data_IF_919741243287
#
_entry.id   IF_919741243287
#
_cell.length_a   1.000
_cell.length_b   1.000
_cell.length_c   1.000
_cell.angle_alpha   90.00
_cell.angle_beta   90.00
_cell.angle_gamma   90.00
#
_symmetry.space_group_name_H-M   'P 1'
#
loop_
_entity.id
_entity.type
_entity.pdbx_description
1 polymer ?
#
# COMPACT_ATOMS: atom_id res chain seq x y z
N UNK A 1 -23.32 10.23 3.65
CA UNK A 1 -21.95 9.16 4.14
C UNK A 1 -21.59 8.73 2.75
N UNK A 2 -21.13 9.26 1.69
CA UNK A 2 -21.06 8.60 0.51
C UNK A 2 -19.97 9.34 -0.40
N UNK A 3 -19.02 10.54 0.77
CA UNK A 3 -17.96 11.22 0.45
C UNK A 3 -16.59 10.69 0.86
N UNK A 4 -16.63 9.33 1.33
CA UNK A 4 -15.02 8.73 1.76
C UNK A 4 -14.72 7.47 0.80
N UNK A 5 -15.59 7.21 0.04
CA UNK A 5 -15.29 5.96 -0.79
C UNK A 5 -14.79 6.65 -2.32
N UNK A 6 -15.60 7.80 -2.74
CA UNK A 6 -15.03 7.79 -3.88
C UNK A 6 -13.52 8.22 -4.35
N UNK A 7 -12.85 8.19 -3.78
CA UNK A 7 -11.24 8.12 -3.91
C UNK A 7 -10.35 6.72 -3.88
N UNK A 8 -11.18 5.64 -3.63
CA UNK A 8 -10.90 4.40 -3.59
C UNK A 8 -11.53 3.34 -3.99
N UNK A 9 -12.04 3.70 -5.57
CA UNK A 9 -11.40 2.93 -6.66
C UNK A 9 -9.83 2.64 -6.55
N UNK A 10 -8.97 1.78 -6.70
CA UNK A 10 -7.59 1.98 -6.40
C UNK A 10 -7.36 2.46 -8.06
N UNK A 11 -7.44 3.47 -7.94
CA UNK A 11 -7.07 4.19 -9.24
C UNK A 11 -5.79 3.79 -10.26
N UNK A 12 -4.82 3.33 -9.29
CA UNK A 12 -3.51 2.82 -9.42
C UNK A 12 -4.04 1.58 -10.28
N UNK A 13 -5.00 0.47 -9.69
CA UNK A 13 -4.96 -0.71 -10.07
C UNK A 13 -5.80 -0.54 -11.80
N UNK A 14 -6.73 0.87 -11.79
CA UNK A 14 -7.97 0.51 -12.91
C UNK A 14 -7.20 1.51 -14.17
N UNK A 15 -6.11 1.98 -13.58
CA UNK A 15 -4.74 2.80 -14.78
C UNK A 15 -3.47 1.72 -14.98
N UNK A 16 -3.20 0.70 -13.72
CA UNK A 16 -2.35 -0.32 -14.37
C UNK A 16 -2.89 -1.26 -15.45
N UNK A 17 -1.81 -1.79 -16.14
CA UNK A 17 -1.79 -3.24 -17.36
C UNK A 17 -2.07 -4.35 -16.15
N UNK A 18 -3.02 -4.81 -16.93
CA UNK A 18 -4.24 -5.57 -16.02
C UNK A 18 -3.11 -7.14 -15.70
N UNK A 19 -2.09 -7.31 -16.54
CA UNK A 19 -1.15 -8.18 -16.41
C UNK A 19 -0.04 -7.85 -15.12
N UNK A 20 -0.47 -6.55 -14.98
CA UNK A 20 0.52 -6.71 -13.69
C UNK A 20 -0.46 -6.81 -12.15
N UNK A 21 -1.89 -6.30 -12.22
CA UNK A 21 -2.77 -6.40 -11.04
C UNK A 21 -3.47 -8.31 -11.61
N UNK A 22 -2.92 -8.82 -12.08
CA UNK A 22 -2.58 -10.37 -11.98
C UNK A 22 -1.77 -10.79 -11.06
N UNK A 23 -0.63 -10.82 -11.67
CA UNK A 23 0.56 -11.14 -11.02
C UNK A 23 0.29 -10.35 -9.73
N UNK A 24 0.29 -9.79 -9.18
CA UNK A 24 -0.04 -9.23 -7.52
C UNK A 24 -0.87 -10.59 -6.93
N UNK A 25 -2.07 -10.24 -7.51
CA UNK A 25 -3.44 -11.33 -7.42
C UNK A 25 -2.90 -12.33 -6.92
N UNK A 26 -2.23 -13.19 -7.77
CA UNK A 26 -1.60 -14.54 -8.02
C UNK A 26 -0.37 -14.51 -6.79
N UNK A 27 0.23 -13.54 -6.28
CA UNK A 27 1.32 -13.72 -5.25
C UNK A 27 0.18 -13.69 -4.16
N UNK A 28 -0.26 -12.48 -3.59
CA UNK A 28 -1.30 -13.17 -2.40
C UNK A 28 -1.63 -14.51 -2.68
N UNK A 29 -3.16 -14.42 -3.21
CA UNK A 29 -3.33 -15.83 -3.04
C UNK A 29 -2.39 -17.26 -2.89
N UNK A 30 -1.46 -17.68 -3.78
CA UNK A 30 0.13 -18.55 -3.44
C UNK A 30 0.38 -18.23 -1.76
N UNK A 31 0.43 -17.07 -1.39
CA UNK A 31 0.96 -16.58 0.09
C UNK A 31 0.06 -17.19 0.83
N UNK A 32 -1.23 -16.40 0.60
CA UNK A 32 -2.30 -16.81 1.53
C UNK A 32 -2.11 -18.51 1.21
N UNK A 33 -2.39 -19.13 0.50
CA UNK A 33 -2.39 -20.47 0.31
C UNK A 33 -1.14 -21.30 1.16
N UNK A 34 0.32 -20.67 1.03
CA UNK A 34 1.02 -20.93 1.57
C UNK A 34 1.00 -20.88 3.44
N UNK A 35 0.91 -20.28 3.76
CA UNK A 35 0.41 -19.88 5.08
C UNK A 35 -0.62 -20.56 5.74
N UNK A 36 -1.58 -21.42 5.19
CA UNK A 36 -2.94 -21.97 5.16
C UNK A 36 -2.59 -23.35 5.66
N UNK A 37 -2.07 -23.90 4.84
CA UNK A 37 -1.47 -25.11 4.55
C UNK A 37 -0.31 -25.54 5.50
N UNK A 38 1.11 -24.64 5.51
CA UNK A 38 1.72 -24.78 6.35
C UNK A 38 2.59 -23.63 7.19
N UNK A 39 2.28 -22.66 7.31
CA UNK A 39 2.73 -21.90 8.32
C UNK A 39 1.72 -21.89 9.99
N UNK A 40 2.86 -21.50 10.85
CA UNK A 40 2.66 -21.79 11.93
C UNK A 40 2.18 -20.01 12.18
N UNK A 41 1.47 -20.59 13.44
CA UNK A 41 1.22 -18.49 14.50
C UNK A 41 2.60 -18.06 14.62
N UNK A 42 3.56 -17.96 14.78
CA UNK A 42 4.98 -17.22 14.83
C UNK A 42 5.36 -16.99 13.37
N UNK A 43 5.20 -17.98 12.33
CA UNK A 43 5.81 -17.55 10.65
C UNK A 43 4.81 -16.49 10.02
N UNK A 44 3.22 -16.75 10.67
CA UNK A 44 2.66 -15.49 10.35
C UNK A 44 2.53 -14.42 10.91
N UNK A 45 2.78 -14.25 12.04
CA UNK A 45 3.14 -12.90 13.08
C UNK A 45 4.39 -12.15 12.63
N UNK A 46 5.34 -12.81 12.15
CA UNK A 46 6.79 -12.35 11.40
C UNK A 46 6.10 -11.92 9.76
N UNK A 47 5.59 -12.66 9.91
CA UNK A 47 5.40 -12.15 8.11
C UNK A 47 3.77 -10.85 7.93
N UNK A 48 3.27 -11.20 9.31
CA UNK A 48 2.47 -9.54 9.34
C UNK A 48 3.39 -8.66 9.77
N UNK A 49 4.43 -8.64 10.44
CA UNK A 49 5.24 -7.40 10.61
C UNK A 49 6.14 -6.91 9.60
N UNK A 50 6.66 -8.13 9.00
CA UNK A 50 6.82 -7.57 6.92
C UNK A 50 6.05 -6.78 6.53
N UNK A 51 5.19 -7.04 6.24
CA UNK A 51 3.51 -6.70 5.93
C UNK A 51 3.47 -4.77 6.68
N UNK A 52 3.73 -4.50 7.38
CA UNK A 52 3.08 -3.99 8.08
C UNK A 52 4.39 -2.47 7.91
N UNK A 53 5.70 -3.28 7.37
CA UNK A 53 6.90 -2.40 7.48
C UNK A 53 6.58 -2.26 5.76
N UNK A 54 5.96 -2.69 5.08
CA UNK A 54 6.39 -2.72 3.55
C UNK A 54 5.49 -1.48 3.07
N UNK A 55 6.47 -0.78 2.26
CA UNK A 55 5.98 0.55 1.82
C UNK A 55 5.26 0.67 0.49
N UNK A 56 3.70 1.17 0.60
CA UNK A 56 3.00 0.93 -0.35
C UNK A 56 2.99 2.15 -1.45
N UNK A 57 2.25 2.09 -2.70
CA UNK A 57 2.79 2.90 -4.32
C UNK A 57 2.79 4.44 -3.47
N UNK A 58 1.50 5.09 -2.53
CA UNK A 58 1.04 6.39 -2.21
C UNK A 58 2.87 6.69 -1.32
N UNK A 59 2.92 5.97 -0.14
CA UNK A 59 4.10 6.23 0.67
C UNK A 59 5.42 6.75 -0.08
N UNK A 60 5.41 5.15 -1.13
CA UNK A 60 6.54 5.63 -1.94
C UNK A 60 6.91 6.73 -2.72
N UNK A 61 5.87 7.31 -3.34
CA UNK A 61 5.31 8.42 -4.04
C UNK A 61 5.68 9.57 -3.00
N UNK A 62 5.34 9.99 -2.10
CA UNK A 62 4.92 10.61 -1.36
C UNK A 62 6.02 10.83 -0.92
N UNK A 63 7.27 9.89 -0.02
CA UNK A 63 8.30 10.11 0.59
C UNK A 63 9.15 9.87 -0.58
N UNK A 64 9.77 9.51 -2.23
CA UNK A 64 10.58 9.59 -2.91
C UNK A 64 10.77 10.58 -3.56
N UNK A 65 9.65 10.74 -3.72
CA UNK A 65 9.66 12.06 -4.90
C UNK A 65 10.25 13.47 -4.50
N UNK A 66 9.39 14.35 -3.14
CA UNK A 66 10.07 15.50 -2.77
C UNK A 66 11.86 14.63 -1.99
N UNK A 67 11.92 13.84 -1.67
CA UNK A 67 13.40 13.72 -1.64
C UNK A 67 14.32 13.58 -2.81
N UNK A 68 13.89 13.09 -4.25
CA UNK A 68 14.56 13.67 -5.13
C UNK A 68 15.00 14.91 -5.48
N UNK A 69 13.49 15.52 -5.30
CA UNK A 69 13.00 17.12 -5.91
C UNK A 69 14.71 18.09 -4.62
N UNK A 70 14.74 17.63 -3.45
CA UNK A 70 14.96 18.01 -2.50
C UNK A 70 16.98 18.09 -2.90
N UNK A 71 16.99 16.84 -2.98
CA UNK A 71 18.44 16.52 -3.61
C UNK A 71 18.65 16.88 -4.72
N UNK A 72 18.04 17.29 -5.75
CA UNK A 72 18.27 17.54 -6.88
C UNK A 72 18.64 19.07 -6.89
N UNK A 73 17.86 19.80 -6.15
CA UNK A 73 18.21 20.91 -5.55
C UNK A 73 19.18 21.76 -4.91
N UNK A 74 19.37 20.65 -4.16
CA UNK A 74 20.72 20.86 -3.15
C UNK A 74 22.34 20.91 -4.13
N UNK A 75 22.26 19.45 -4.80
CA UNK A 75 22.98 19.46 -5.88
C UNK A 75 23.29 20.37 -7.26
N UNK A 76 22.05 20.71 -7.57
CA UNK A 76 21.89 21.82 -8.48
C UNK A 76 22.49 23.19 -8.35
N UNK A 77 22.86 23.53 -6.36
CA UNK A 77 23.64 24.59 -5.89
C UNK A 77 25.32 24.16 -6.08
N UNK A 78 25.17 23.43 -6.12
CA UNK A 78 26.90 22.41 -6.38
C UNK A 78 27.38 22.18 -7.92
N UNK A 79 26.90 21.30 -8.50
CA UNK A 79 27.01 20.84 -9.13
C UNK A 79 26.30 21.02 -10.91
N UNK A 80 25.50 22.18 -11.16
CA UNK A 80 25.42 22.77 -12.05
C UNK A 80 24.05 23.01 -12.88
N UNK A 81 23.51 23.75 -13.92
CA UNK A 81 22.06 23.53 -13.88
C UNK A 81 21.16 22.48 -14.35
N UNK A 82 22.15 21.43 -14.56
CA UNK A 82 21.12 19.87 -14.97
C UNK A 82 20.34 19.33 -13.25
N UNK A 83 21.07 19.66 -12.72
CA UNK A 83 20.37 18.81 -11.54
C UNK A 83 19.27 19.98 -10.80
N UNK A 84 19.62 21.17 -10.94
CA UNK A 84 18.04 22.19 -10.88
C UNK A 84 17.36 21.87 -11.69
N UNK A 85 17.66 21.60 -12.93
CA UNK A 85 16.48 21.57 -14.02
C UNK A 85 15.53 20.24 -13.63
N UNK A 86 16.41 19.10 -13.31
CA UNK A 86 16.15 17.12 -12.68
C UNK A 86 14.96 18.08 -11.15
N UNK A 87 15.42 18.74 -10.42
CA UNK A 87 14.76 19.08 -9.29
C UNK A 87 13.50 19.86 -9.30
N UNK A 88 13.53 20.74 -10.56
CA UNK A 88 12.15 21.43 -11.18
C UNK A 88 11.40 20.44 -11.82
N UNK A 89 11.89 19.71 -12.91
CA UNK A 89 11.02 18.90 -13.15
C UNK A 89 10.42 17.80 -12.47
N UNK A 90 11.20 17.44 -10.92
CA UNK A 90 10.59 16.23 -9.93
C UNK A 90 9.28 17.05 -9.39
N UNK A 91 9.64 18.05 -9.05
CA UNK A 91 8.49 19.40 -8.42
C UNK A 91 7.17 19.33 -9.27
N UNK A 92 7.36 19.58 -10.62
CA UNK A 92 6.66 19.77 -11.37
C UNK A 92 5.28 18.29 -11.36
N UNK A 93 5.90 16.95 -11.63
CA UNK A 93 5.48 15.78 -11.48
C UNK A 93 4.65 15.64 -10.64
N UNK A 94 4.79 15.75 -8.73
CA UNK A 94 4.64 16.05 -7.95
C UNK A 94 3.10 16.75 -7.48
N UNK A 95 3.66 18.44 -7.77
CA UNK A 95 2.35 19.31 -8.20
C UNK A 95 1.33 18.82 -9.11
N UNK A 96 1.55 17.96 -10.13
CA UNK A 96 0.83 17.28 -11.64
C UNK A 96 -0.04 16.29 -10.80
N UNK A 97 0.68 15.01 -9.94
CA UNK A 97 0.02 14.16 -9.43
C UNK A 97 -0.92 14.52 -8.15
N UNK A 98 -0.77 15.56 -7.00
CA UNK A 98 -1.65 16.30 -6.33
C UNK A 98 -2.99 16.50 -6.71
N UNK A 99 -2.83 17.47 -7.87
CA UNK A 99 -3.87 18.03 -8.65
C UNK A 99 -4.69 16.57 -9.29
N UNK A 100 -4.10 15.99 -9.79
CA UNK A 100 -4.78 15.48 -10.46
C UNK A 100 -4.98 13.52 -9.94
N UNK A 101 -4.66 13.32 -9.01
CA UNK A 101 -4.90 12.22 -7.69
C UNK A 101 -4.34 10.91 -8.70
N UNK A 102 -3.77 10.66 -10.01
CA UNK A 102 -3.00 9.77 -10.91
C UNK A 102 -2.03 10.82 -11.02
N UNK A 103 -0.74 9.64 -11.29
CA UNK A 103 0.35 10.26 -12.27
C UNK A 103 1.11 9.30 -13.08
N UNK A 104 1.94 9.07 -13.61
CA UNK A 104 2.82 8.41 -14.99
C UNK A 104 3.69 7.66 -13.81
N UNK A 105 3.85 8.15 -12.89
CA UNK A 105 4.64 8.04 -11.86
C UNK A 105 4.22 6.72 -11.08
N UNK A 106 3.07 6.73 -10.87
CA UNK A 106 2.52 5.42 -10.37
C UNK A 106 2.48 4.26 -11.00
N UNK A 107 2.77 4.31 -12.20
CA UNK A 107 2.57 3.06 -13.04
C UNK A 107 3.81 2.89 -13.12
N UNK A 108 5.21 3.66 -12.97
CA UNK A 108 6.49 3.12 -12.90
C UNK A 108 6.90 2.39 -11.53
N UNK A 109 6.22 2.72 -10.68
CA UNK A 109 6.58 2.65 -9.20
C UNK A 109 5.90 1.19 -9.37
N UNK A 110 4.66 0.92 -9.74
CA UNK A 110 3.81 -0.21 -9.84
C UNK A 110 4.96 -1.50 -10.68
N UNK A 111 5.35 -1.07 -11.39
CA UNK A 111 6.59 -1.42 -12.67
C UNK A 111 7.20 -2.12 -11.95
N UNK A 112 7.67 -1.59 -10.72
CA UNK A 112 9.22 -1.90 -9.66
C UNK A 112 8.58 -3.32 -8.67
N UNK A 113 6.74 -3.24 -9.11
CA UNK A 113 6.90 -4.14 -7.84
C UNK A 113 5.84 -3.51 -6.89
N UNK A 114 6.09 -2.72 -6.66
CA UNK A 114 5.13 -2.24 -5.29
C UNK A 114 3.74 -2.13 -5.51
N UNK A 115 3.59 -2.73 -4.36
CA UNK A 115 2.04 -2.71 -3.97
C UNK A 115 1.20 -1.80 -3.68
N UNK A 116 -0.25 -1.72 -3.76
CA UNK A 116 -1.30 -0.66 -3.41
C UNK A 116 -1.60 -1.00 -2.17
N UNK A 117 -1.70 0.19 -0.86
CA UNK A 117 -2.05 -0.05 0.35
C UNK A 117 -2.97 -1.00 0.39
N UNK A 118 -4.17 -1.26 -0.38
CA UNK A 118 -5.32 -2.21 -0.11
C UNK A 118 -5.05 -3.18 -0.82
N UNK A 119 -4.03 -4.12 -1.49
CA UNK A 119 -3.53 -4.71 -1.98
C UNK A 119 -3.02 -6.00 -0.73
N UNK A 120 -1.99 -4.94 -0.24
CA UNK A 120 -0.87 -4.67 1.53
C UNK A 120 -2.21 -5.74 2.29
N UNK A 121 -3.20 -5.04 2.50
CA UNK A 121 -4.20 -4.81 3.70
C UNK A 121 -4.94 -5.80 3.25
N UNK A 122 -5.43 -6.52 2.26
CA UNK A 122 -6.08 -7.48 1.68
C UNK A 122 -5.23 -8.88 2.01
N UNK A 123 -4.02 -9.15 1.78
CA UNK A 123 -3.33 -9.96 2.33
C UNK A 123 -2.82 -9.98 3.56
N UNK A 124 -2.88 -8.89 4.26
CA UNK A 124 -2.58 -8.53 6.05
C UNK A 124 -3.95 -9.28 6.66
N UNK A 125 -5.14 -9.08 6.34
CA UNK A 125 -6.60 -9.42 6.82
C UNK A 125 -6.44 -10.92 6.54
N UNK A 126 -5.85 -11.34 5.25
CA UNK A 126 -6.91 -13.15 4.83
C UNK A 126 -5.05 -13.56 6.28
N UNK A 127 -3.80 -13.21 6.37
CA UNK A 127 -3.48 -13.93 7.16
C UNK A 127 -3.33 -13.66 8.92
N UNK A 128 -4.20 -12.40 8.67
CA UNK A 128 -4.81 -12.25 10.15
C UNK A 128 -6.23 -13.33 10.45
N UNK A 129 -6.50 -13.89 9.70
CA UNK A 129 -8.00 -14.22 9.80
C UNK A 129 -7.67 -15.54 9.86
N UNK A 130 -6.47 -16.21 8.95
CA UNK A 130 -5.81 -17.66 9.20
C UNK A 130 -5.20 -17.92 10.73
N UNK A 131 -4.83 -16.63 10.84
CA UNK A 131 -4.19 -16.95 12.32
C UNK A 131 -5.36 -17.22 13.86
N UNK A 132 -6.42 -16.82 13.34
CA UNK A 132 -7.59 -17.07 14.60
C UNK A 132 -7.67 -15.48 15.07
N UNK A 133 -7.49 -13.85 14.16
CA UNK A 133 -7.41 -13.58 15.18
C UNK A 133 -8.80 -12.72 15.26
N UNK A 134 -9.89 -13.11 14.41
CA UNK A 134 -11.31 -12.53 14.22
C UNK A 134 -12.22 -13.64 15.14
N UNK A 135 -11.43 -14.42 15.64
CA UNK A 135 -12.04 -15.78 16.52
C UNK A 135 -13.02 -15.15 17.49
N UNK A 136 -12.13 -13.90 17.81
CA UNK A 136 -12.53 -13.31 19.26
C UNK A 136 -14.03 -12.35 19.22
N UNK A 137 -14.93 -12.52 18.01
CA UNK A 137 -15.54 -11.40 17.81
C UNK A 137 -16.76 -12.67 18.66
N UNK A 138 -17.61 -12.27 19.26
CA UNK A 138 -18.38 -12.78 19.78
C UNK A 138 -19.87 -13.19 18.78
N UNK A 139 -20.51 -14.37 18.35
CA UNK A 139 -21.67 -14.29 17.42
C UNK A 139 -22.65 -14.23 18.20
N UNK A 140 -22.61 -14.00 19.77
CA UNK A 140 -23.85 -13.80 20.62
C UNK A 140 -24.19 -12.76 21.37
N UNK A 141 -23.37 -11.90 20.98
CA UNK A 141 -22.97 -10.58 21.77
C UNK A 141 -24.14 -9.61 21.43
N UNK A 142 -24.51 -8.53 22.30
CA UNK A 142 -25.19 -7.29 21.93
C UNK A 142 -24.75 -6.74 20.62
N UNK A 143 -25.53 -5.68 19.44
CA UNK A 143 -24.98 -5.26 18.35
C UNK A 143 -23.31 -4.72 18.99
N UNK A 144 -23.55 -3.88 20.31
CA UNK A 144 -21.81 -2.85 20.65
C UNK A 144 -21.28 -3.52 20.66
N UNK A 145 -21.35 -4.59 21.60
CA UNK A 145 -20.14 -5.63 21.89
C UNK A 145 -19.87 -5.89 20.48
N UNK A 146 -20.34 -6.73 19.76
CA UNK A 146 -19.60 -6.84 18.46
C UNK A 146 -18.97 -5.88 17.82
N UNK A 147 -19.53 -4.74 17.62
CA UNK A 147 -18.70 -3.62 17.20
C UNK A 147 -17.32 -3.16 17.89
N UNK A 148 -17.22 -3.56 18.67
CA UNK A 148 -15.98 -2.82 20.01
C UNK A 148 -15.66 -4.71 19.81
N UNK A 149 -15.67 -5.69 19.69
CA UNK A 149 -14.90 -6.64 19.21
C UNK A 149 -13.72 -6.83 17.93
N UNK A 150 -14.69 -6.12 17.15
CA UNK A 150 -14.52 -6.08 15.74
C UNK A 150 -13.71 -5.46 15.20
N UNK A 151 -13.85 -4.00 16.73
CA UNK A 151 -12.69 -3.04 16.11
C UNK A 151 -11.62 -3.20 16.54
N UNK A 152 -11.07 -3.89 17.81
CA UNK A 152 -10.30 -4.27 18.67
C UNK A 152 -9.63 -5.49 17.68
N UNK A 153 -10.21 -6.30 17.12
CA UNK A 153 -9.55 -7.55 15.88
C UNK A 153 -8.68 -6.75 14.78
N UNK A 154 -9.35 -5.49 14.81
CA UNK A 154 -9.16 -4.85 13.67
C UNK A 154 -7.84 -4.40 13.96
N UNK A 155 -7.50 -3.94 14.95
CA UNK A 155 -6.42 -2.73 15.82
C UNK A 155 -5.10 -3.92 15.69
N UNK A 156 -5.36 -5.28 16.15
CA UNK A 156 -4.51 -5.90 16.48
C UNK A 156 -3.70 -7.07 15.72
#
# INVERSE_FOLDING_TARGET
MESWNQTSTDAVRAHAPSTMNRRIDAHVESCVRYMAEQGDRSEMSRYLEKLEHEWDVHRTLVVGVPALALGGLLLGRRSGRGWRVLGGITLALLLQHGLTGFGPLSVLVRGLGVRTRREIDLEKFAIKALRGDFERIPNDGGPLARANAALVAAQS
#
